data_IF_394973863189
#
_entry.id   IF_394973863189
#
_cell.length_a   1.000
_cell.length_b   1.000
_cell.length_c   1.000
_cell.angle_alpha   90.00
_cell.angle_beta   90.00
_cell.angle_gamma   90.00
#
_symmetry.space_group_name_H-M   'P 1'
#
loop_
_entity.id
_entity.type
_entity.pdbx_description
1 polymer ?
#
# COMPACT_ATOMS: atom_id res chain seq x y z
N UNK A 1 -5.96 4.51 14.28
CA UNK A 1 -5.95 4.20 13.04
C UNK A 1 -5.67 5.11 11.90
N UNK A 2 -4.73 4.40 10.98
CA UNK A 2 -4.81 6.10 9.54
C UNK A 2 -5.89 6.20 9.07
N UNK A 3 -6.34 7.39 8.74
CA UNK A 3 -7.20 7.79 7.96
C UNK A 3 -6.82 8.00 6.87
N UNK A 4 -7.37 7.98 5.47
CA UNK A 4 -6.59 7.89 4.16
C UNK A 4 -8.17 7.83 2.91
N UNK A 5 -7.72 8.01 1.79
CA UNK A 5 -8.97 8.24 0.79
C UNK A 5 -8.06 7.38 -0.52
N UNK A 6 -8.55 6.79 -1.29
CA UNK A 6 -8.29 6.24 -2.30
C UNK A 6 -8.49 7.07 -3.43
N UNK A 7 -7.42 7.06 -4.31
CA UNK A 7 -7.62 7.73 -6.00
C UNK A 7 -8.27 7.62 -7.01
N UNK A 8 -8.41 7.88 -7.87
CA UNK A 8 -9.25 7.02 -8.88
C UNK A 8 -8.41 5.65 -9.11
N UNK A 9 -7.34 5.83 -9.35
CA UNK A 9 -6.21 5.35 -10.02
C UNK A 9 -5.84 4.08 -8.85
N UNK A 10 -6.06 4.37 -7.11
CA UNK A 10 -5.84 3.32 -6.48
C UNK A 10 -7.23 2.70 -6.42
N UNK A 11 -7.99 2.71 -6.60
CA UNK A 11 -9.35 2.31 -6.59
C UNK A 11 -9.69 1.18 -7.78
N UNK A 12 -8.71 1.50 -8.94
CA UNK A 12 -9.20 0.57 -9.69
C UNK A 12 -7.66 -0.10 -9.83
N UNK A 13 -6.82 0.03 -9.08
CA UNK A 13 -5.58 -1.16 -8.84
C UNK A 13 -6.48 -1.82 -7.82
N UNK A 14 -6.98 -1.54 -6.87
CA UNK A 14 -7.58 -2.15 -5.70
C UNK A 14 -8.57 -3.38 -6.46
N UNK A 15 -9.46 -2.62 -7.33
CA UNK A 15 -10.77 -3.82 -7.98
C UNK A 15 -9.66 -4.98 -8.95
N UNK A 16 -8.70 -4.45 -9.75
CA UNK A 16 -8.57 -5.25 -10.38
C UNK A 16 -7.14 -6.26 -10.55
N UNK A 17 -6.66 -6.06 -9.07
CA UNK A 17 -5.53 -6.61 -8.17
C UNK A 17 -6.69 -7.52 -6.82
N UNK A 18 -7.75 -7.30 -7.28
CA UNK A 18 -8.61 -7.87 -5.75
C UNK A 18 -7.88 -7.53 -4.33
N UNK A 19 -7.27 -6.71 -4.12
CA UNK A 19 -6.68 -6.24 -2.78
C UNK A 19 -8.17 -5.91 -1.86
N UNK A 20 -7.85 -6.45 -1.29
CA UNK A 20 -9.06 -5.85 0.09
C UNK A 20 -8.26 -5.12 1.18
N UNK A 21 -9.68 -4.18 1.63
CA UNK A 21 -9.61 -3.05 1.94
C UNK A 21 -8.92 -3.32 3.80
N UNK A 22 -8.87 -4.71 4.24
CA UNK A 22 -8.51 -5.02 5.13
C UNK A 22 -6.93 -5.15 5.27
N UNK A 23 -6.50 -5.70 4.19
CA UNK A 23 -5.32 -5.28 3.65
C UNK A 23 -4.18 -4.54 3.81
N UNK A 24 -5.26 -3.16 3.08
CA UNK A 24 -5.00 -1.76 3.10
C UNK A 24 -4.31 -1.55 4.46
N UNK A 25 -5.57 -1.39 5.34
CA UNK A 25 -5.60 -1.31 6.80
C UNK A 25 -4.30 -1.50 7.68
N UNK A 26 -3.98 -2.54 7.35
CA UNK A 26 -2.89 -3.57 7.85
C UNK A 26 -1.96 -2.96 7.47
N UNK A 27 -1.31 -3.15 6.32
CA UNK A 27 -0.18 -2.12 5.71
C UNK A 27 0.22 -0.76 6.67
N UNK A 28 -1.00 -0.40 6.22
CA UNK A 28 -0.68 0.88 6.95
C UNK A 28 -0.79 1.48 8.68
N UNK A 29 -1.23 0.36 8.93
CA UNK A 29 -1.47 0.74 10.60
C UNK A 29 -0.05 -0.04 11.06
N UNK A 30 0.56 -1.02 10.59
CA UNK A 30 1.63 -1.97 11.01
C UNK A 30 2.45 -2.08 9.55
N UNK A 31 2.73 -0.94 8.95
CA UNK A 31 4.10 -1.90 7.76
C UNK A 31 5.35 -2.81 8.32
N UNK A 32 5.32 -3.72 7.39
CA UNK A 32 7.07 -3.85 7.71
C UNK A 32 7.87 -2.83 7.60
N UNK A 33 7.76 -2.38 6.53
CA UNK A 33 8.65 -1.21 6.02
C UNK A 33 7.83 0.27 6.01
N UNK A 34 8.26 1.08 6.08
CA UNK A 34 8.05 2.74 5.85
C UNK A 34 8.93 3.61 5.47
N UNK A 35 9.04 4.41 4.36
CA UNK A 35 9.59 5.19 4.15
C UNK A 35 9.19 6.46 2.95
N UNK A 36 10.17 7.19 3.30
CA UNK A 36 9.80 8.02 2.52
C UNK A 36 10.52 7.96 1.14
N UNK A 37 9.76 8.03 -0.31
CA UNK A 37 10.27 8.08 -1.34
C UNK A 37 11.08 9.63 -1.93
N UNK A 38 11.44 9.24 -3.23
CA UNK A 38 12.15 10.70 -3.97
C UNK A 38 11.12 11.21 -4.72
N UNK A 39 10.11 10.69 -4.71
CA UNK A 39 8.83 11.31 -5.15
C UNK A 39 7.99 12.55 -3.98
N UNK A 40 8.62 12.04 -3.05
CA UNK A 40 8.06 12.84 -1.92
C UNK A 40 6.58 12.43 -1.06
N UNK A 41 6.37 10.87 -1.73
CA UNK A 41 5.22 10.21 -0.77
C UNK A 41 6.17 9.33 -0.26
N UNK A 42 4.90 8.73 0.64
CA UNK A 42 5.41 7.59 2.08
C UNK A 42 4.84 6.39 1.20
N UNK A 43 6.27 5.50 1.48
CA UNK A 43 5.96 3.96 0.57
C UNK A 43 5.93 3.00 2.46
N UNK A 44 4.79 2.43 2.28
CA UNK A 44 4.28 1.12 2.98
C UNK A 44 4.39 0.16 1.98
N UNK A 45 5.41 -0.76 3.11
CA UNK A 45 5.12 -2.10 2.46
C UNK A 45 5.27 -3.55 3.56
N UNK A 46 3.69 -3.94 3.08
CA UNK A 46 3.85 -5.05 4.45
C UNK A 46 3.55 -6.77 3.32
N UNK A 47 4.16 -8.12 4.03
CA UNK A 47 4.08 -9.01 3.53
C UNK A 47 2.45 -9.46 3.83
N UNK A 48 1.91 -9.90 3.06
CA UNK A 48 0.51 -10.48 3.42
C UNK A 48 0.36 -11.96 3.16
N UNK A 49 -0.45 -12.85 4.09
CA UNK A 49 -0.41 -13.88 4.48
C UNK A 49 -1.13 -14.31 3.56
N UNK A 50 -2.14 -13.98 3.42
CA UNK A 50 -3.23 -14.29 2.33
C UNK A 50 -3.49 -14.63 0.85
N UNK A 51 -2.26 -14.06 0.61
CA UNK A 51 -1.63 -14.13 -1.22
C UNK A 51 -0.09 -14.38 -1.01
N UNK A 52 0.05 -15.54 -0.24
CA UNK A 52 1.37 -16.40 -0.25
C UNK A 52 2.23 -15.95 0.47
N UNK A 53 2.20 -14.53 1.09
CA UNK A 53 3.44 -13.89 1.49
C UNK A 53 3.78 -12.76 0.19
N UNK A 54 3.07 -12.45 -0.82
CA UNK A 54 3.12 -11.31 -1.67
C UNK A 54 3.21 -10.10 -0.59
N UNK A 55 4.18 -8.98 -1.02
CA UNK A 55 4.51 -8.17 -0.40
C UNK A 55 3.68 -6.72 -1.18
N UNK A 56 2.60 -6.09 -0.29
CA UNK A 56 1.82 -4.90 -0.65
C UNK A 56 2.46 -4.26 -0.55
N UNK A 57 2.22 -2.72 -1.33
CA UNK A 57 3.23 -2.01 -1.15
C UNK A 57 2.52 -0.45 -1.89
N UNK A 58 2.25 0.21 -0.75
CA UNK A 58 1.12 1.25 -1.28
C UNK A 58 1.88 2.45 -1.02
N UNK A 59 1.51 3.66 -1.99
CA UNK A 59 2.32 4.34 -2.16
C UNK A 59 1.35 5.50 -1.90
N UNK A 60 1.59 6.67 -0.41
CA UNK A 60 0.05 7.51 0.14
C UNK A 60 1.01 8.77 -0.02
N UNK A 61 0.32 9.90 -0.47
CA UNK A 61 0.69 11.54 -0.52
C UNK A 61 -0.23 11.66 0.91
N UNK A 62 1.03 12.28 1.78
CA UNK A 62 0.45 12.62 3.11
C UNK A 62 0.29 14.10 3.11
N UNK A 63 0.50 14.78 2.35
CA UNK A 63 0.63 16.25 2.11
C UNK A 63 -0.99 17.04 2.28
N UNK A 64 -1.81 15.90 2.02
CA UNK A 64 -3.25 16.18 2.19
C UNK A 64 -3.99 15.97 3.05
N UNK A 65 -4.89 16.00 3.38
CA UNK A 65 -6.02 15.71 4.65
C UNK A 65 -7.15 15.28 3.88
N UNK A 66 -7.66 13.97 4.07
CA UNK A 66 -7.14 12.90 4.41
C UNK A 66 -5.70 12.65 3.40
N UNK A 67 -5.40 11.91 4.49
CA UNK A 67 -3.72 11.38 3.51
C UNK A 67 -4.73 10.44 1.85
N UNK A 68 -3.93 10.40 0.50
CA UNK A 68 -4.20 9.86 -0.64
C UNK A 68 -3.75 9.00 -0.87
N UNK A 69 -3.99 7.69 -1.02
CA UNK A 69 -3.40 6.43 -1.74
C UNK A 69 -3.58 7.00 -2.52
N UNK A 70 -2.17 7.05 -2.94
CA UNK A 70 -2.15 7.42 -5.23
C UNK A 70 -2.26 6.18 -5.96
N UNK A 71 -1.49 5.13 -5.26
CA UNK A 71 -1.06 3.65 -6.00
C UNK A 71 -1.05 2.66 -5.08
N UNK A 72 -1.54 1.27 -5.34
CA UNK A 72 -1.20 0.15 -4.55
C UNK A 72 -1.16 -1.26 -5.73
N UNK A 73 -0.03 -1.88 -5.16
CA UNK A 73 0.12 -2.88 -6.06
C UNK A 73 0.62 -4.09 -5.46
N UNK A 74 1.03 -5.32 -5.34
CA UNK A 74 1.71 -6.52 -5.22
C UNK A 74 3.61 -6.17 -5.60
N UNK A 75 4.04 -6.18 -4.67
CA UNK A 75 5.79 -5.64 -5.20
C UNK A 75 6.68 -7.30 -5.70
N UNK A 76 6.65 -7.48 -6.30
CA UNK A 76 7.04 -8.93 -6.93
C UNK A 76 8.68 -9.20 -6.42
N UNK A 77 9.02 -7.44 -6.74
CA UNK A 77 10.58 -7.55 -6.57
C UNK A 77 10.66 -8.20 -5.08
N UNK A 78 10.50 -7.38 -3.97
CA UNK A 78 10.27 -7.22 -2.60
C UNK A 78 9.57 -9.07 -2.54
N UNK A 79 9.07 -9.60 -2.60
CA UNK A 79 8.44 -10.93 -2.48
C UNK A 79 9.21 -12.08 -2.70
N UNK A 80 10.09 -11.81 -3.66
CA UNK A 80 11.23 -12.91 -3.71
C UNK A 80 12.22 -12.71 -2.79
N UNK A 81 12.44 -11.61 -1.98
CA UNK A 81 13.50 -11.73 -0.72
C UNK A 81 13.63 -12.55 0.42
N UNK A 82 14.30 -13.78 0.48
CA UNK A 82 14.01 -14.88 1.56
C UNK A 82 15.23 -14.65 2.17
#
# INVERSE_FOLDING_TARGET
>A
MVEFELSAHAKSMMTKRKISSDWISRTLNTPDKKRRGDDGNMHYTKSIREREGGVLHIVMNTDVQPNRIVTLFFDRRLAKQK
#
